data_IF_345482497657
#
_entry.id   IF_345482497657
#
_cell.length_a   1.000
_cell.length_b   1.000
_cell.length_c   1.000
_cell.angle_alpha   90.00
_cell.angle_beta   90.00
_cell.angle_gamma   90.00
#
_symmetry.space_group_name_H-M   'P 1'
#
loop_
_entity.id
_entity.type
_entity.pdbx_description
1 polymer ?
#
# COMPACT_ATOMS: atom_id res chain seq x y z
N UNK A 1 -24.19 -7.75 2.19
CA UNK A 1 -24.27 -7.90 3.63
C UNK A 1 -24.21 -6.09 4.15
N UNK A 2 -23.15 -5.84 3.86
CA UNK A 2 -22.68 -4.28 3.97
C UNK A 2 -23.49 -3.13 3.16
N UNK A 3 -23.89 -3.73 1.85
CA UNK A 3 -24.84 -2.25 1.69
C UNK A 3 -26.05 -2.39 2.26
N UNK A 4 -26.88 -3.55 2.73
CA UNK A 4 -27.92 -3.76 3.49
C UNK A 4 -27.63 -2.95 4.99
N UNK A 5 -26.74 -3.34 5.63
CA UNK A 5 -26.33 -2.97 6.89
C UNK A 5 -26.80 -0.68 6.89
N UNK A 6 -25.60 -0.73 5.30
CA UNK A 6 -25.59 0.67 5.38
C UNK A 6 -26.98 1.48 4.67
N UNK A 7 -27.79 0.12 4.39
CA UNK A 7 -29.22 1.29 4.05
C UNK A 7 -29.90 1.09 5.13
N UNK A 8 -29.68 0.58 6.20
CA UNK A 8 -30.29 0.73 7.19
C UNK A 8 -29.97 1.74 8.27
N UNK A 9 -28.94 2.13 8.26
CA UNK A 9 -28.44 2.94 8.86
C UNK A 9 -28.55 4.41 7.80
N UNK A 10 -29.42 4.34 6.95
CA UNK A 10 -29.35 5.77 6.40
C UNK A 10 -27.99 6.62 5.69
N UNK A 11 -27.27 5.46 5.78
CA UNK A 11 -25.97 6.40 4.75
C UNK A 11 -26.20 6.71 3.09
N UNK A 12 -26.02 7.59 3.37
CA UNK A 12 -25.89 7.97 2.00
C UNK A 12 -24.93 7.18 0.71
N UNK A 13 -25.46 6.91 -0.34
CA UNK A 13 -24.52 6.10 -1.09
C UNK A 13 -23.30 6.96 -2.12
N UNK A 14 -22.04 6.33 -1.62
CA UNK A 14 -21.07 6.43 -2.26
C UNK A 14 -21.13 6.99 -3.64
N UNK A 15 -20.93 8.02 -4.64
CA UNK A 15 -20.89 7.90 -5.99
C UNK A 15 -20.45 7.07 -7.05
N UNK A 16 -19.43 6.10 -6.59
CA UNK A 16 -18.70 5.00 -7.19
C UNK A 16 -17.86 4.08 -5.80
N UNK A 17 -18.65 2.62 -6.38
CA UNK A 17 -17.71 1.54 -5.23
C UNK A 17 -17.21 0.97 -6.57
N UNK A 18 -15.66 1.36 -6.42
CA UNK A 18 -14.70 0.64 -7.57
C UNK A 18 -14.48 -0.41 -6.94
N UNK A 19 -14.02 -1.82 -7.50
CA UNK A 19 -13.66 -2.91 -6.82
C UNK A 19 -11.94 -2.77 -7.28
N UNK A 20 -10.93 -3.56 -6.34
CA UNK A 20 -10.15 -3.67 -6.76
C UNK A 20 -9.35 -4.33 -7.85
N UNK A 21 -10.52 -5.63 -8.22
CA UNK A 21 -10.46 -5.99 -8.96
C UNK A 21 -10.79 -5.89 -10.74
N UNK A 22 -11.31 -4.90 -10.11
CA UNK A 22 -11.81 -4.25 -11.60
C UNK A 22 -10.78 -3.00 -12.06
N UNK A 23 -9.86 -3.16 -11.72
CA UNK A 23 -8.54 -1.92 -11.74
C UNK A 23 -6.87 -2.70 -11.62
N UNK A 24 -7.20 -3.59 -11.67
CA UNK A 24 -5.68 -4.64 -11.67
C UNK A 24 -4.65 -3.52 -12.78
N UNK A 25 -5.64 -3.47 -14.18
CA UNK A 25 -4.49 -2.63 -15.42
C UNK A 25 -3.80 -1.79 -14.48
N UNK A 26 -4.34 -0.37 -13.89
CA UNK A 26 -4.07 0.42 -13.41
C UNK A 26 -2.86 0.51 -11.75
N UNK A 27 -3.19 -0.53 -11.44
CA UNK A 27 -2.83 -1.27 -10.06
C UNK A 27 -1.22 -1.67 -10.83
N UNK A 28 -1.05 -2.19 -11.98
CA UNK A 28 0.04 -2.56 -12.50
C UNK A 28 1.29 -1.43 -13.20
N UNK A 29 0.01 -0.73 -13.78
CA UNK A 29 0.75 0.75 -14.56
C UNK A 29 1.53 1.61 -13.08
N UNK A 30 0.64 1.92 -12.13
CA UNK A 30 1.40 2.34 -11.43
C UNK A 30 2.47 1.73 -10.46
N UNK A 31 2.32 0.28 -10.22
CA UNK A 31 3.69 -0.42 -10.28
C UNK A 31 4.95 -0.27 -11.00
N UNK A 32 4.82 -0.19 -12.27
CA UNK A 32 5.69 0.27 -13.14
C UNK A 32 6.05 1.59 -12.88
N UNK A 33 5.33 1.78 -13.04
CA UNK A 33 5.85 3.59 -12.49
C UNK A 33 6.63 3.91 -11.38
N UNK A 34 6.34 3.24 -10.29
CA UNK A 34 7.51 3.32 -9.04
C UNK A 34 8.41 2.90 -9.25
N UNK A 35 8.56 1.78 -10.21
CA UNK A 35 10.02 0.80 -10.12
C UNK A 35 10.45 2.10 -11.19
N UNK A 36 10.12 2.46 -12.02
CA UNK A 36 11.10 3.20 -13.27
C UNK A 36 11.77 4.43 -12.37
N UNK A 37 10.55 4.95 -11.19
CA UNK A 37 11.38 6.36 -10.31
C UNK A 37 12.15 5.68 -9.33
N UNK A 38 12.88 4.09 -9.47
CA UNK A 38 13.38 4.38 -8.06
C UNK A 38 12.77 3.74 -6.59
N UNK A 39 11.63 3.93 -6.89
CA UNK A 39 10.68 4.22 -5.34
C UNK A 39 10.19 2.33 -5.32
N UNK A 40 10.45 1.62 -6.34
CA UNK A 40 9.79 -0.02 -6.21
C UNK A 40 11.15 -0.97 -6.72
N UNK A 41 11.04 -1.85 -6.55
CA UNK A 41 11.94 -3.22 -6.86
C UNK A 41 11.30 -4.30 -6.87
N UNK A 42 11.55 -5.41 -7.52
CA UNK A 42 11.43 -6.76 -7.57
C UNK A 42 12.12 -7.72 -6.83
N UNK A 43 11.88 -8.37 -5.71
CA UNK A 43 12.23 -9.05 -5.18
C UNK A 43 12.36 -10.84 -5.79
N UNK A 44 13.57 -11.69 -5.19
CA UNK A 44 13.49 -12.89 -5.66
C UNK A 44 12.21 -13.65 -5.65
N UNK A 45 11.70 -13.88 -5.00
CA UNK A 45 10.59 -14.62 -4.49
C UNK A 45 9.27 -13.90 -5.79
N UNK A 46 9.31 -12.88 -6.64
CA UNK A 46 8.35 -12.37 -7.62
C UNK A 46 7.36 -11.33 -6.86
N UNK A 47 7.21 -10.76 -6.09
CA UNK A 47 7.33 -9.95 -5.39
C UNK A 47 7.56 -8.39 -5.74
N UNK A 48 6.58 -7.54 -5.40
CA UNK A 48 7.03 -6.13 -5.75
C UNK A 48 7.06 -5.42 -4.45
N UNK A 49 8.17 -4.95 -3.95
CA UNK A 49 8.09 -4.25 -2.45
C UNK A 49 8.45 -2.35 -2.67
N UNK A 50 7.66 -1.81 -2.13
CA UNK A 50 7.97 -0.34 -2.21
C UNK A 50 9.35 0.11 -1.13
N UNK A 51 10.05 1.21 -1.66
CA UNK A 51 11.07 1.34 -0.89
C UNK A 51 11.03 2.70 -0.22
N UNK A 52 10.62 2.35 0.93
CA UNK A 52 10.07 3.31 1.80
C UNK A 52 10.78 4.91 2.37
N UNK A 53 12.49 4.46 1.96
CA UNK A 53 13.83 5.45 2.66
C UNK A 53 13.64 6.38 1.19
N UNK A 54 13.25 5.83 0.30
CA UNK A 54 13.21 7.05 -1.23
C UNK A 54 12.08 7.82 -1.39
N UNK A 55 11.00 8.02 -0.28
CA UNK A 55 10.07 8.72 -0.46
C UNK A 55 10.04 9.35 0.83
N UNK A 56 10.67 11.04 0.83
CA UNK A 56 10.61 12.05 1.79
C UNK A 56 10.12 12.22 2.52
N UNK A 57 8.46 12.02 2.60
CA UNK A 57 7.41 12.63 3.55
C UNK A 57 6.51 11.00 3.51
N UNK A 58 7.47 10.26 3.63
CA UNK A 58 7.30 8.75 4.46
C UNK A 58 7.15 9.14 6.58
N UNK A 59 5.61 8.61 6.19
CA UNK A 59 5.26 8.65 8.03
C UNK A 59 4.47 10.28 8.29
N UNK A 60 4.30 11.00 6.96
CA UNK A 60 4.10 12.78 7.27
C UNK A 60 2.52 12.58 7.95
N UNK A 61 2.15 11.83 7.37
CA UNK A 61 0.58 11.51 7.94
C UNK A 61 0.25 11.24 9.60
N UNK A 62 0.70 9.96 9.58
CA UNK A 62 1.21 9.63 11.33
C UNK A 62 1.59 9.84 12.33
N UNK A 63 2.57 10.58 11.52
CA UNK A 63 3.59 11.65 12.70
C UNK A 63 4.72 10.89 13.39
N UNK A 64 5.11 9.41 12.51
CA UNK A 64 6.25 8.79 12.79
C UNK A 64 7.30 8.67 12.09
N UNK A 65 8.61 8.89 12.11
CA UNK A 65 9.28 8.67 11.58
C UNK A 65 10.09 7.49 11.35
N UNK A 66 10.49 6.88 9.86
CA UNK A 66 10.72 5.19 9.77
C UNK A 66 11.29 4.64 10.40
N UNK A 67 12.59 5.31 10.98
CA UNK A 67 13.45 4.87 12.14
C UNK A 67 12.15 3.89 13.19
N UNK A 68 11.69 4.75 13.57
CA UNK A 68 10.51 4.86 14.73
C UNK A 68 9.94 3.42 14.70
N UNK A 69 9.45 3.51 13.23
CA UNK A 69 8.29 2.07 12.95
C UNK A 69 8.81 0.67 12.73
N UNK A 70 10.47 0.50 12.74
CA UNK A 70 11.16 -0.43 12.68
C UNK A 70 10.81 -1.54 13.80
N UNK A 71 10.90 -0.36 15.23
CA UNK A 71 10.94 -0.81 16.36
C UNK A 71 9.51 -1.72 16.99
N UNK A 72 8.14 -1.52 16.08
CA UNK A 72 7.26 -1.64 16.34
C UNK A 72 6.15 -2.84 15.59
N UNK A 73 6.92 -3.27 14.15
CA UNK A 73 6.75 -4.58 13.60
C UNK A 73 6.78 -5.53 14.19
N UNK A 74 6.03 -6.86 13.77
CA UNK A 74 5.77 -7.53 14.30
C UNK A 74 6.22 -8.16 12.89
N UNK A 75 7.63 -8.72 12.52
CA UNK A 75 8.24 -8.77 11.71
C UNK A 75 8.69 -10.86 11.53
N UNK A 76 7.74 -11.84 11.15
CA UNK A 76 8.51 -12.36 10.39
C UNK A 76 9.13 -11.35 9.22
N UNK A 77 10.03 -10.98 9.44
CA UNK A 77 11.55 -10.32 8.09
C UNK A 77 11.30 -11.14 7.17
N UNK A 78 10.42 -10.95 6.22
CA UNK A 78 10.69 -11.77 4.42
C UNK A 78 12.00 -11.54 4.61
N UNK A 79 12.54 -12.50 4.13
CA UNK A 79 14.36 -12.36 3.64
C UNK A 79 14.78 -11.72 2.80
N UNK A 80 13.83 -10.95 1.73
CA UNK A 80 13.23 -10.90 0.49
C UNK A 80 13.56 -9.09 0.74
N UNK A 81 13.10 -8.63 1.40
CA UNK A 81 12.70 -6.72 2.00
C UNK A 81 14.52 -6.01 2.18
N UNK A 82 14.55 -5.38 1.31
CA UNK A 82 16.08 -4.23 1.68
C UNK A 82 15.73 -3.97 2.57
N UNK A 83 14.63 -3.29 3.35
CA UNK A 83 14.15 -2.38 4.78
C UNK A 83 13.52 -3.22 5.05
N UNK A 84 13.15 -3.78 6.88
CA UNK A 84 12.32 -4.36 7.04
C UNK A 84 10.78 -3.90 7.28
#
# INVERSE_FOLDING_TARGET
QYYEAAKVMNLLPATHYPKATEHIPEIIALIEMLIEKGHAYAASNGDVYFRVRTFSDYGKLSGRNVDDLMSGARIEVGEEKEDP
#
